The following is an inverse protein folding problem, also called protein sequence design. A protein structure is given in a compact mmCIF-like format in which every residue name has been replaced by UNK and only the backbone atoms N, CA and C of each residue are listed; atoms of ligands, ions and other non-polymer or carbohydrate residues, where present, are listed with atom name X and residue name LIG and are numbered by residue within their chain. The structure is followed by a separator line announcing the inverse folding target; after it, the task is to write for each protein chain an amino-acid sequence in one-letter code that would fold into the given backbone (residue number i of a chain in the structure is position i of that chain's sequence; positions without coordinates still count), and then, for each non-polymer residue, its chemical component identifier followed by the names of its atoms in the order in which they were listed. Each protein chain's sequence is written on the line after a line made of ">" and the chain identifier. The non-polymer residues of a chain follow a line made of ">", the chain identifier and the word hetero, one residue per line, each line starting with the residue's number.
data_IF_237828224639
#
_entry.id   IF_237828224639
#
_cell.length_a   1.000
_cell.length_b   1.000
_cell.length_c   1.000
_cell.angle_alpha   90.00
_cell.angle_beta   90.00
_cell.angle_gamma   90.00
#
_symmetry.space_group_name_H-M   'P 1'
#
loop_
_entity.id
_entity.type
_entity.pdbx_description
1 polymer ?
#
# COMPACT_ATOMS: atom_id res chain seq x y z
N UNK A 1 -7.24 -24.06 -19.27
CA UNK A 1 -6.36 -24.95 -18.31
C UNK A 1 -4.99 -24.02 -17.70
N UNK A 2 -5.08 -23.82 -16.43
CA UNK A 2 -3.93 -22.78 -15.79
C UNK A 2 -2.86 -23.12 -16.51
N UNK A 3 -2.04 -21.99 -16.03
CA UNK A 3 -0.36 -21.51 -16.66
C UNK A 3 0.69 -22.75 -15.66
N UNK A 4 -0.03 -22.57 -14.18
CA UNK A 4 1.10 -23.03 -13.15
C UNK A 4 0.22 -24.56 -12.34
N UNK A 5 0.81 -25.40 -12.20
CA UNK A 5 0.18 -26.59 -11.66
C UNK A 5 -0.09 -26.07 -9.92
N UNK A 6 0.44 -25.19 -9.33
CA UNK A 6 -0.16 -24.56 -7.84
C UNK A 6 -1.07 -24.15 -8.05
N UNK A 7 -1.49 -24.96 -6.75
CA UNK A 7 -3.40 -24.91 -5.93
C UNK A 7 -2.76 -24.50 -4.41
N UNK A 8 -3.67 -24.03 -4.09
CA UNK A 8 -3.49 -22.88 -2.49
C UNK A 8 -4.79 -23.05 -2.20
N UNK A 9 -4.56 -23.17 -0.66
CA UNK A 9 -5.88 -22.72 0.51
C UNK A 9 -5.89 -21.20 0.55
N UNK A 10 -7.32 -20.64 0.52
CA UNK A 10 -6.90 -19.37 0.85
C UNK A 10 -7.92 -19.40 2.22
N UNK A 11 -7.57 -18.31 3.37
CA UNK A 11 -7.42 -18.40 4.50
C UNK A 11 -7.94 -16.68 5.13
N UNK A 12 -8.70 -16.19 5.72
CA UNK A 12 -8.97 -14.66 6.15
C UNK A 12 -7.76 -14.16 7.09
N UNK A 13 -8.01 -13.22 7.53
CA UNK A 13 -7.43 -12.91 8.18
C UNK A 13 -6.92 -12.64 9.94
N UNK A 14 -8.15 -13.76 10.33
CA UNK A 14 -8.21 -14.74 11.62
C UNK A 14 -8.18 -15.98 11.36
N UNK A 15 -7.22 -16.26 10.31
CA UNK A 15 -6.52 -17.74 10.19
C UNK A 15 -7.78 -19.21 9.86
N UNK A 16 -9.16 -18.17 9.60
CA UNK A 16 -10.14 -19.51 9.89
C UNK A 16 -9.96 -19.70 7.41
N UNK A 17 -10.01 -20.82 7.58
CA UNK A 17 -10.07 -21.75 5.94
C UNK A 17 -11.24 -20.61 5.21
N UNK A 18 -11.20 -20.00 3.92
CA UNK A 18 -11.91 -19.66 2.98
C UNK A 18 -12.60 -20.84 2.08
N UNK A 19 -11.67 -21.18 1.28
CA UNK A 19 -11.99 -22.26 0.27
C UNK A 19 -10.31 -22.72 -0.13
N UNK A 20 -10.47 -24.37 -1.12
CA UNK A 20 -9.43 -24.64 -1.11
C UNK A 20 -9.15 -25.13 -2.08
N UNK A 21 -7.99 -25.68 -2.59
CA UNK A 21 -7.63 -26.12 -3.77
C UNK A 21 -7.43 -24.97 -5.29
N UNK A 22 -7.68 -23.79 -4.82
CA UNK A 22 -7.60 -22.80 -5.54
C UNK A 22 -6.52 -22.40 -6.46
N UNK A 23 -6.45 -22.28 -7.94
CA UNK A 23 -5.69 -22.32 -8.88
C UNK A 23 -4.35 -20.85 -8.50
N UNK A 24 -3.14 -21.16 -8.64
CA UNK A 24 -2.13 -19.76 -7.60
C UNK A 24 -2.70 -18.63 -8.69
N UNK A 25 -3.31 -18.37 -10.31
CA UNK A 25 -3.25 -17.35 -10.93
C UNK A 25 -4.75 -16.71 -10.81
N UNK A 26 -5.67 -17.50 -9.85
CA UNK A 26 -6.92 -17.03 -9.45
C UNK A 26 -6.63 -15.53 -8.31
N UNK A 27 -5.30 -15.64 -8.01
CA UNK A 27 -4.72 -14.46 -7.05
C UNK A 27 -3.93 -13.52 -8.29
N UNK A 28 -3.47 -14.01 -9.17
CA UNK A 28 -3.22 -13.27 -10.20
C UNK A 28 -3.36 -11.40 -10.30
N UNK A 29 -2.24 -10.09 -10.41
CA UNK A 29 -3.10 -9.29 -10.85
C UNK A 29 -3.32 -9.05 -12.18
N UNK A 30 -3.00 -9.96 -12.99
CA UNK A 30 -3.65 -10.45 -14.51
C UNK A 30 -5.15 -10.93 -14.74
N UNK A 31 -5.52 -11.63 -13.73
CA UNK A 31 -6.89 -12.13 -13.74
C UNK A 31 -8.09 -12.08 -12.52
N UNK A 32 -7.44 -11.63 -11.30
CA UNK A 32 -8.43 -11.19 -10.26
C UNK A 32 -9.01 -9.93 -10.06
N UNK A 33 -10.54 -9.99 -10.20
CA UNK A 33 -11.03 -8.62 -10.25
C UNK A 33 -11.53 -8.11 -9.56
N UNK A 34 -10.97 -8.31 -8.07
CA UNK A 34 -10.97 -7.49 -6.83
C UNK A 34 -9.48 -7.05 -7.08
N UNK A 35 -8.55 -7.25 -7.51
CA UNK A 35 -7.33 -6.78 -7.55
C UNK A 35 -7.15 -5.49 -8.93
N UNK A 36 -7.53 -6.30 -9.86
CA UNK A 36 -8.24 -4.36 -10.50
C UNK A 36 -9.09 -3.86 -10.29
N UNK A 37 -10.08 -3.85 -9.20
CA UNK A 37 -10.98 -2.80 -8.75
C UNK A 37 -10.12 -2.04 -7.76
N UNK A 38 -8.97 -2.88 -7.15
CA UNK A 38 -8.27 -1.96 -6.00
C UNK A 38 -7.54 -1.16 -6.90
N UNK A 39 -6.46 -1.72 -7.77
CA UNK A 39 -5.77 -0.60 -8.63
C UNK A 39 -6.82 0.24 -9.43
N UNK A 40 -8.12 0.18 -9.94
CA UNK A 40 -8.96 1.37 -10.61
C UNK A 40 -9.30 2.26 -9.55
N UNK A 41 -9.56 1.65 -8.44
CA UNK A 41 -10.14 2.55 -6.79
C UNK A 41 -8.79 3.53 -6.47
N UNK A 42 -7.47 2.91 -6.55
CA UNK A 42 -6.36 4.19 -6.57
C UNK A 42 -6.34 5.04 -7.66
N UNK A 43 -6.69 4.75 -8.49
CA UNK A 43 -6.89 6.04 -9.50
C UNK A 43 -7.90 6.72 -9.82
N UNK A 44 -9.03 6.42 -9.15
CA UNK A 44 -9.66 6.87 -9.54
C UNK A 44 -10.34 7.74 -8.31
N UNK A 45 -10.30 7.44 -6.60
CA UNK A 45 -10.41 8.03 -5.62
C UNK A 45 -9.85 9.00 -5.01
N UNK A 46 -10.35 10.06 -4.76
CA UNK A 46 -9.51 11.86 -4.34
C UNK A 46 -9.98 12.10 -3.08
N UNK A 47 -9.21 12.41 -2.38
CA UNK A 47 -9.99 12.81 -0.75
C UNK A 47 -9.59 14.60 -1.14
N UNK A 48 -10.83 14.66 -1.00
CA UNK A 48 -10.65 16.66 -0.86
C UNK A 48 -10.86 16.89 0.90
N UNK A 49 -10.61 17.97 1.12
CA UNK A 49 -10.48 18.65 2.09
C UNK A 49 -11.20 20.13 2.31
N UNK A 50 -12.75 19.31 2.82
CA UNK A 50 -13.13 21.08 2.61
C UNK A 50 -12.84 21.93 3.60
N UNK A 51 -13.05 21.14 4.74
CA UNK A 51 -12.30 21.98 5.79
C UNK A 51 -10.57 22.87 6.19
N UNK A 52 -9.91 22.34 5.50
CA UNK A 52 -8.85 22.76 5.09
C UNK A 52 -8.76 24.05 3.95
N UNK A 53 -9.67 23.93 2.93
CA UNK A 53 -9.74 24.70 1.91
C UNK A 53 -10.76 25.74 2.54
N UNK A 54 -11.48 26.10 3.64
CA UNK A 54 -12.22 27.29 3.82
C UNK A 54 -11.33 28.08 4.93
N UNK A 55 -10.82 27.24 5.82
CA UNK A 55 -9.88 27.61 6.54
C UNK A 55 -8.71 28.04 5.83
N UNK A 56 -8.04 27.97 5.00
CA UNK A 56 -7.12 28.29 3.68
C UNK A 56 -7.51 30.02 3.00
N UNK A 57 -8.94 30.03 2.61
CA UNK A 57 -9.91 31.06 1.89
C UNK A 57 -9.47 32.10 3.42
N UNK A 58 -10.13 31.44 4.48
CA UNK A 58 -10.80 32.65 5.58
C UNK A 58 -9.18 33.62 5.93
N UNK A 59 -8.12 32.86 6.14
CA UNK A 59 -6.98 33.41 6.93
C UNK A 59 -5.81 33.83 5.49
N UNK A 60 -6.01 33.67 4.04
CA UNK A 60 -4.97 33.67 3.41
C UNK A 60 -3.72 32.80 3.41
N UNK A 61 -3.86 31.63 4.01
CA UNK A 61 -2.83 30.72 4.23
C UNK A 61 -2.80 29.70 3.33
N UNK A 62 -2.53 30.52 2.19
CA UNK A 62 -2.25 29.13 0.84
C UNK A 62 -1.04 29.04 0.18
N UNK A 63 -0.64 27.82 -0.53
CA UNK A 63 0.50 27.26 -1.55
C UNK A 63 1.54 26.98 -0.39
N UNK A 64 0.81 26.47 0.33
CA UNK A 64 2.02 25.40 1.61
C UNK A 64 2.83 26.48 2.82
N UNK A 65 2.95 25.04 3.43
CA UNK A 65 3.88 25.68 4.50
C UNK A 65 4.16 26.92 5.11
N UNK A 66 3.72 27.48 6.07
CA UNK A 66 4.35 29.38 6.22
C UNK A 66 4.01 30.21 5.41
N UNK A 67 3.30 30.36 4.64
CA UNK A 67 3.13 30.82 3.39
C UNK A 67 1.20 31.55 3.56
N UNK A 68 1.12 32.47 3.71
CA UNK A 68 0.36 33.66 4.05
C UNK A 68 0.49 35.05 3.28
N UNK A 69 -0.67 35.24 2.40
CA UNK A 69 -0.78 36.29 1.49
C UNK A 69 -1.96 37.48 1.77
N UNK A 70 -1.31 38.08 2.85
CA UNK A 70 -2.40 39.45 3.58
C UNK A 70 -2.97 39.90 2.36
N UNK A 71 -4.44 40.16 2.77
CA UNK A 71 -5.30 40.82 2.00
C UNK A 71 -6.15 40.11 1.32
N UNK A 72 -5.62 38.99 1.06
CA UNK A 72 -6.49 38.20 0.44
C UNK A 72 -7.10 37.04 0.76
N UNK A 73 -8.26 37.29 1.78
CA UNK A 73 -9.13 36.43 2.43
C UNK A 73 -10.85 36.39 1.51
N UNK A 74 -11.06 35.48 1.58
CA UNK A 74 -12.39 34.74 1.45
C UNK A 74 -12.99 34.09 2.74
N UNK A 75 -14.47 34.13 2.77
CA UNK A 75 -15.10 33.48 3.26
C UNK A 75 -16.00 32.93 3.07
N UNK A 76 -15.96 31.62 3.11
CA UNK A 76 -17.10 30.35 2.13
C UNK A 76 -17.12 29.64 3.55
N UNK A 77 -18.25 29.46 3.83
CA UNK A 77 -19.39 28.51 4.62
C UNK A 77 -18.93 26.96 3.88
N UNK A 78 -17.83 26.05 3.16
CA UNK A 78 -17.60 25.08 2.40
C UNK A 78 -18.15 23.86 3.20
N UNK A 79 -17.87 23.50 4.30
CA UNK A 79 -18.32 22.64 5.48
C UNK A 79 -19.83 22.54 5.48
N UNK A 80 -20.69 23.67 5.61
CA UNK A 80 -21.85 24.12 6.25
C UNK A 80 -22.63 23.35 5.03
N UNK A 81 -21.82 23.63 3.74
CA UNK A 81 -23.04 23.68 2.28
C UNK A 81 -21.78 22.24 1.24
N UNK A 82 -21.41 21.20 2.41
CA UNK A 82 -20.66 20.08 1.89
C UNK A 82 -21.69 19.41 0.72
N UNK A 83 -23.25 19.37 1.24
CA UNK A 83 -24.08 17.83 0.77
C UNK A 83 -23.52 18.71 -0.72
N UNK A 84 -24.39 20.12 -0.82
CA UNK A 84 -24.73 20.73 -2.02
C UNK A 84 -23.47 21.09 -2.98
N UNK A 85 -21.85 21.37 -2.12
CA UNK A 85 -21.25 20.96 -2.81
C UNK A 85 -20.54 19.93 -3.43
N UNK A 86 -20.95 18.80 -2.64
CA UNK A 86 -20.73 17.12 -2.86
C UNK A 86 -21.94 16.87 -4.49
N UNK A 87 -23.19 17.96 -4.57
CA UNK A 87 -23.70 17.61 -5.58
C UNK A 87 -23.78 18.55 -6.73
N UNK A 88 -23.00 19.19 -6.79
CA UNK A 88 -23.01 20.40 -7.85
C UNK A 88 -21.46 19.92 -8.13
N UNK A 89 -19.99 19.27 -7.71
CA UNK A 89 -19.11 18.45 -7.76
C UNK A 89 -19.39 17.41 -8.96
N UNK A 90 -20.22 16.43 -8.09
CA UNK A 90 -20.46 15.20 -8.99
C UNK A 90 -21.32 15.77 -10.43
N UNK A 91 -21.97 16.91 -10.37
CA UNK A 91 -22.57 17.39 -12.12
C UNK A 91 -21.85 17.79 -12.87
N UNK A 92 -20.67 18.40 -12.30
CA UNK A 92 -19.38 18.77 -12.74
C UNK A 92 -18.48 17.52 -13.45
N UNK A 93 -18.07 16.91 -12.36
CA UNK A 93 -17.21 15.23 -12.90
C UNK A 93 -18.13 14.50 -13.87
N UNK A 94 -19.19 14.20 -13.68
CA UNK A 94 -20.31 12.97 -14.23
C UNK A 94 -19.74 13.42 -15.90
N UNK A 95 -19.48 12.38 -16.69
CA UNK A 95 -19.43 12.22 -18.32
C UNK A 95 -20.98 11.44 -18.90
N UNK A 96 -21.64 10.59 -18.05
CA UNK A 96 -22.84 10.45 -18.60
C UNK A 96 -23.81 10.02 -17.50
N UNK A 97 -25.14 9.90 -17.63
CA UNK A 97 -26.27 9.65 -16.69
C UNK A 97 -25.43 8.08 -16.08
N UNK A 98 -25.34 8.09 -14.66
CA UNK A 98 -25.54 6.85 -14.42
C UNK A 98 -23.87 5.97 -14.51
N UNK A 99 -22.68 7.11 -14.73
CA UNK A 99 -21.85 6.42 -15.18
C UNK A 99 -21.16 6.64 -13.25
N UNK A 100 -19.82 6.09 -13.48
CA UNK A 100 -19.11 5.20 -11.93
C UNK A 100 -18.84 6.50 -11.03
N UNK A 101 -19.26 7.81 -11.57
CA UNK A 101 -18.80 9.07 -10.63
C UNK A 101 -19.70 8.86 -9.26
N UNK A 102 -18.77 9.09 -8.19
CA UNK A 102 -19.44 9.20 -6.99
C UNK A 102 -18.97 10.41 -6.14
N UNK A 103 -19.54 11.12 -4.98
CA UNK A 103 -18.75 12.05 -4.44
C UNK A 103 -19.72 12.24 -2.84
N UNK A 104 -18.79 12.10 -2.15
CA UNK A 104 -19.75 11.56 -0.28
C UNK A 104 -18.97 12.38 0.16
N UNK A 105 -19.74 13.46 0.97
CA UNK A 105 -19.43 13.86 2.39
C UNK A 105 -19.36 13.11 3.31
N UNK A 106 -17.64 13.08 4.12
CA UNK A 106 -17.43 12.48 5.33
C UNK A 106 -17.44 13.25 6.72
N UNK A 107 -16.88 12.82 7.39
CA UNK A 107 -16.63 13.50 8.67
C UNK A 107 -18.05 14.49 9.11
N UNK A 108 -18.94 14.84 8.87
CA UNK A 108 -20.01 15.91 8.99
C UNK A 108 -19.71 17.24 7.85
N UNK A 109 -19.17 16.56 6.76
CA UNK A 109 -19.19 17.52 5.70
C UNK A 109 -17.64 18.24 5.44
N UNK A 110 -16.78 17.84 6.53
CA UNK A 110 -15.20 18.17 6.63
C UNK A 110 -14.18 18.04 5.18
N UNK A 111 -14.46 16.91 4.65
CA UNK A 111 -14.14 16.10 3.72
C UNK A 111 -14.97 15.23 3.18
N UNK A 112 -14.43 15.19 1.72
CA UNK A 112 -15.53 14.43 0.38
C UNK A 112 -14.51 13.47 -0.08
N UNK A 113 -14.60 12.55 -0.23
CA UNK A 113 -14.63 11.37 -1.05
C UNK A 113 -15.36 11.35 -2.44
N UNK A 114 -13.96 11.72 -2.93
CA UNK A 114 -14.81 11.28 -4.74
C UNK A 114 -14.40 10.50 -5.67
N UNK A 115 -15.14 9.47 -6.55
CA UNK A 115 -14.68 8.81 -7.04
C UNK A 115 -15.12 8.73 -8.74
N UNK A 116 -13.56 9.52 -9.26
CA UNK A 116 -14.07 10.47 -10.78
C UNK A 116 -14.21 9.00 -11.77
N UNK A 117 -14.74 9.38 -12.62
CA UNK A 117 -15.59 8.07 -13.44
C UNK A 117 -14.58 7.23 -14.48
N UNK A 118 -14.28 6.21 -14.77
CA UNK A 118 -13.09 5.54 -15.49
C UNK A 118 -13.00 6.18 -16.50
N UNK A 119 -14.31 6.56 -17.43
CA UNK A 119 -13.97 7.34 -18.94
C UNK A 119 -13.17 8.17 -18.82
N UNK A 120 -13.00 9.35 -17.80
CA UNK A 120 -12.03 10.08 -17.75
C UNK A 120 -10.48 10.17 -17.87
N UNK A 121 -10.66 8.72 -17.05
CA UNK A 121 -9.06 8.10 -16.45
C UNK A 121 -8.66 7.42 -18.22
N UNK A 122 -9.67 6.69 -18.86
CA UNK A 122 -9.61 6.15 -19.80
C UNK A 122 -9.43 7.25 -21.41
N UNK A 123 -10.04 8.50 -20.80
CA UNK A 123 -9.54 9.33 -22.03
C UNK A 123 -8.32 10.15 -21.91
N UNK A 124 -7.35 9.78 -20.39
CA UNK A 124 -6.31 10.35 -20.07
C UNK A 124 -5.34 9.39 -20.31
N UNK A 125 -3.65 9.81 -20.66
CA UNK A 125 -2.38 8.74 -20.44
C UNK A 125 -2.67 8.02 -19.17
N UNK A 126 -2.66 8.75 -17.96
CA UNK A 126 -1.96 8.55 -17.13
C UNK A 126 -3.43 8.39 -15.54
N UNK A 127 -2.32 8.40 -14.07
CA UNK A 127 -3.54 8.66 -13.57
C UNK A 127 -3.90 9.74 -12.83
N UNK A 128 -3.14 11.05 -13.23
CA UNK A 128 -3.06 12.25 -12.24
C UNK A 128 -4.97 12.80 -12.66
N UNK A 129 -4.80 12.50 -14.41
CA UNK A 129 -5.81 12.71 -14.39
C UNK A 129 -7.42 12.61 -13.49
N UNK A 130 -7.26 11.80 -12.30
CA UNK A 130 -8.06 11.53 -11.29
C UNK A 130 -8.24 12.92 -11.03
N UNK A 131 -6.86 12.76 -10.25
CA UNK A 131 -6.70 14.16 -8.87
C UNK A 131 -7.10 15.89 -9.54
N UNK A 132 -6.51 15.60 -10.83
CA UNK A 132 -6.62 17.03 -11.74
C UNK A 132 -7.78 17.39 -12.28
N UNK A 133 -9.17 16.49 -12.27
CA UNK A 133 -10.21 16.79 -12.85
C UNK A 133 -11.24 17.26 -11.86
N UNK A 134 -10.63 16.49 -10.27
CA UNK A 134 -11.24 16.78 -9.22
C UNK A 134 -10.87 18.03 -9.07
N UNK A 135 -10.02 18.43 -9.05
CA UNK A 135 -9.04 19.81 -8.41
C UNK A 135 -9.85 21.03 -9.67
N UNK A 136 -10.02 20.74 -10.97
CA UNK A 136 -10.02 21.47 -11.49
C UNK A 136 -12.04 22.09 -11.75
N UNK A 137 -12.37 20.85 -11.47
CA UNK A 137 -14.55 21.00 -11.21
C UNK A 137 -14.57 21.50 -9.53
N UNK A 138 -13.31 20.92 -8.47
CA UNK A 138 -14.22 21.48 -7.50
C UNK A 138 -13.98 22.84 -7.20
N UNK A 139 -12.78 23.51 -8.05
CA UNK A 139 -12.69 25.09 -8.42
C UNK A 139 -14.24 25.93 -9.08
N UNK A 140 -14.09 25.47 -10.16
CA UNK A 140 -15.40 25.72 -11.21
C UNK A 140 -16.59 25.54 -10.02
N UNK A 141 -17.09 24.70 -9.30
CA UNK A 141 -17.95 24.32 -8.27
C UNK A 141 -18.24 25.73 -7.28
N UNK A 142 -17.04 25.58 -6.93
CA UNK A 142 -16.46 26.72 -5.82
C UNK A 142 -16.92 28.37 -6.29
N UNK A 143 -16.54 28.68 -7.25
CA UNK A 143 -16.36 29.69 -7.63
C UNK A 143 -18.27 30.21 -8.01
N UNK A 144 -18.65 29.24 -8.62
CA UNK A 144 -20.04 29.31 -9.30
C UNK A 144 -20.74 29.16 -8.12
N UNK A 145 -20.49 28.33 -7.21
CA UNK A 145 -21.99 28.14 -6.10
C UNK A 145 -21.79 29.33 -4.85
N UNK A 146 -20.42 30.43 -4.97
CA UNK A 146 -20.61 30.82 -4.59
C UNK A 146 -19.98 32.31 -4.49
N UNK A 147 -20.47 32.24 -6.01
CA UNK A 147 -20.40 33.90 -6.84
C UNK A 147 -18.91 34.25 -6.25
N UNK A 148 -18.11 34.02 -6.65
CA UNK A 148 -16.49 34.32 -6.28
C UNK A 148 -16.15 34.99 -7.54
N UNK A 149 -15.82 36.54 -7.14
CA UNK A 149 -15.30 37.42 -7.97
C UNK A 149 -14.19 37.04 -9.11
N UNK A 150 -14.37 37.83 -9.77
CA UNK A 150 -12.92 37.06 -10.97
C UNK A 150 -11.64 37.78 -10.29
N UNK A 151 -11.86 38.51 -9.33
CA UNK A 151 -10.49 38.73 -8.21
C UNK A 151 -10.34 37.78 -7.28
N UNK A 152 -11.09 37.10 -6.70
CA UNK A 152 -10.59 36.19 -6.00
C UNK A 152 -10.68 34.84 -6.20
N UNK A 153 -11.06 34.71 -7.58
CA UNK A 153 -11.05 33.10 -7.96
C UNK A 153 -9.32 32.45 -8.34
N UNK A 154 -8.55 33.26 -8.42
CA UNK A 154 -7.04 32.60 -8.23
C UNK A 154 -6.87 32.12 -6.78
N UNK A 155 -7.28 32.87 -5.48
CA UNK A 155 -7.04 32.28 -4.52
C UNK A 155 -8.36 31.18 -4.17
N UNK A 156 -9.04 30.94 -4.69
CA UNK A 156 -10.02 29.06 -4.74
C UNK A 156 -8.70 28.23 -5.37
N UNK A 157 -8.26 28.73 -6.63
CA UNK A 157 -7.30 27.89 -7.60
C UNK A 157 -5.86 27.26 -6.28
N UNK A 158 -5.52 28.65 -5.53
CA UNK A 158 -4.17 28.14 -4.53
C UNK A 158 -4.79 27.73 -3.81
N UNK A 159 -6.26 27.37 -2.97
CA UNK A 159 -6.40 26.39 -1.80
C UNK A 159 -6.87 25.26 -1.85
N UNK A 160 -7.28 24.78 -3.47
CA UNK A 160 -7.45 23.42 -3.93
C UNK A 160 -5.67 23.09 -4.28
N UNK A 161 -5.21 23.49 -5.15
CA UNK A 161 -4.44 23.01 -6.19
C UNK A 161 -2.52 23.48 -5.55
N UNK A 162 -2.95 23.97 -4.31
CA UNK A 162 -1.89 24.68 -3.65
C UNK A 162 -0.77 25.44 -4.50
N UNK A 163 0.08 25.04 -4.61
CA UNK A 163 1.50 26.47 -5.20
C UNK A 163 1.25 25.71 -7.24
N UNK A 164 0.62 25.14 -7.39
CA UNK A 164 1.05 24.54 -8.71
C UNK A 164 0.22 25.44 -9.72
N UNK A 165 0.78 26.13 -11.09
CA UNK A 165 2.66 24.76 -11.09
C UNK A 165 3.46 25.60 -10.66
N UNK A 166 4.05 26.53 -10.14
CA UNK A 166 4.99 27.21 -9.61
C UNK A 166 6.03 25.73 -9.10
N UNK A 167 5.53 25.25 -8.26
CA UNK A 167 5.29 23.44 -8.11
C UNK A 167 5.17 22.32 -9.10
N UNK A 168 5.91 21.25 -8.75
CA UNK A 168 5.48 20.07 -9.98
C UNK A 168 4.27 19.76 -9.31
N UNK A 169 4.55 19.55 -7.86
CA UNK A 169 2.95 18.62 -7.49
C UNK A 169 2.28 19.78 -6.73
N UNK A 170 1.54 19.31 -5.86
CA UNK A 170 0.00 19.98 -5.44
C UNK A 170 0.40 20.68 -4.09
N UNK A 171 1.52 21.33 -3.80
CA UNK A 171 2.25 21.35 -2.76
C UNK A 171 1.28 22.33 -1.94
N UNK A 172 1.05 22.23 -0.65
CA UNK A 172 0.07 22.87 0.10
C UNK A 172 -1.57 22.56 -0.48
N UNK A 173 -1.71 22.28 -1.21
CA UNK A 173 -3.37 22.01 -1.74
C UNK A 173 -4.11 20.72 -0.98
N UNK A 174 -5.28 21.29 -0.80
CA UNK A 174 -6.18 20.41 -0.03
C UNK A 174 -6.61 19.24 -0.88
N UNK A 175 -6.51 18.87 -2.10
CA UNK A 175 -7.10 17.41 -3.14
C UNK A 175 -5.84 16.93 -2.86
N UNK A 176 -6.05 15.59 -3.04
CA UNK A 176 -4.82 14.32 -2.58
C UNK A 176 -4.98 12.95 -3.24
N UNK A 177 -4.40 12.36 -3.98
CA UNK A 177 -4.59 11.23 -4.32
C UNK A 177 -3.97 10.35 -3.87
N UNK A 178 -3.80 8.81 -3.67
CA UNK A 178 -2.96 8.31 -2.81
C UNK A 178 -1.95 8.14 -3.88
N UNK A 179 -1.94 8.41 -4.87
CA UNK A 179 -0.67 8.24 -6.06
C UNK A 179 -0.08 9.56 -6.12
N UNK A 180 1.24 9.60 -6.13
CA UNK A 180 1.85 11.03 -6.40
C UNK A 180 2.04 11.31 -8.01
N UNK A 181 2.59 12.62 -7.92
CA UNK A 181 2.41 12.92 -9.51
C UNK A 181 4.50 11.92 -9.93
N UNK A 182 3.98 11.65 -11.24
CA UNK A 182 4.66 10.46 -12.18
C UNK A 182 5.95 11.03 -11.91
N UNK A 183 6.46 12.36 -12.32
CA UNK A 183 7.79 12.91 -11.91
C UNK A 183 8.47 12.89 -10.67
N UNK A 184 7.86 12.29 -9.62
CA UNK A 184 8.46 12.06 -8.33
C UNK A 184 8.81 10.46 -8.42
N UNK A 185 8.62 9.77 -9.23
CA UNK A 185 8.92 8.19 -9.77
C UNK A 185 10.37 7.95 -9.75
N UNK A 186 10.42 7.08 -8.88
CA UNK A 186 12.23 6.89 -9.33
C UNK A 186 12.46 6.18 -10.32
N UNK A 187 11.60 5.24 -11.16
CA UNK A 187 11.81 4.16 -12.34
C UNK A 187 10.87 4.17 -13.07
N UNK A 188 10.59 3.51 -13.96
CA UNK A 188 9.25 3.36 -15.11
C UNK A 188 8.71 2.19 -14.01
N UNK A 189 7.31 2.50 -14.03
CA UNK A 189 6.62 1.60 -14.10
C UNK A 189 6.17 1.84 -11.95
N UNK A 190 6.46 2.53 -11.63
CA UNK A 190 6.65 2.43 -10.20
C UNK A 190 5.99 3.42 -9.31
N UNK A 191 4.50 3.36 -9.77
CA UNK A 191 3.63 4.87 -9.70
C UNK A 191 2.60 3.61 -8.47
N UNK A 192 2.50 2.09 -8.58
CA UNK A 192 1.90 1.65 -7.24
C UNK A 192 2.46 1.45 -6.17
N UNK A 193 4.14 2.07 -6.55
CA UNK A 193 5.09 1.50 -5.26
C UNK A 193 5.58 3.28 -4.49
N UNK A 194 4.48 4.31 -5.11
CA UNK A 194 4.46 5.49 -4.43
C UNK A 194 3.94 5.96 -3.36
N UNK A 195 3.58 5.05 -2.70
CA UNK A 195 2.02 5.11 -1.36
C UNK A 195 2.92 4.72 -0.19
N UNK A 196 3.33 5.71 1.08
CA UNK A 196 3.87 5.50 2.18
C UNK A 196 3.38 4.29 3.13
N UNK A 197 3.86 3.97 3.57
CA UNK A 197 3.43 2.60 4.85
C UNK A 197 2.14 2.92 5.62
N UNK A 198 2.01 4.70 5.97
CA UNK A 198 1.37 5.60 6.53
C UNK A 198 0.16 5.28 6.23
N UNK A 199 0.14 5.80 4.74
CA UNK A 199 -1.20 5.43 4.02
C UNK A 199 -1.58 3.49 4.48
N UNK A 200 -1.37 2.96 3.62
CA UNK A 200 -1.79 1.85 3.80
C UNK A 200 -2.25 1.45 5.27
N UNK A 201 -1.40 1.70 6.47
CA UNK A 201 -1.63 1.61 7.94
C UNK A 201 -3.22 1.91 8.04
N UNK A 202 -3.14 3.56 7.65
CA UNK A 202 -4.27 3.90 7.92
C UNK A 202 -5.92 3.50 7.28
N UNK A 203 -5.26 2.96 5.88
CA UNK A 203 -6.40 3.12 5.41
C UNK A 203 -7.26 1.71 5.81
N UNK A 204 -6.06 0.76 6.25
CA UNK A 204 -6.95 -0.57 6.84
C UNK A 204 -7.05 -0.60 8.22
N UNK A 205 -7.28 0.55 9.09
CA UNK A 205 -7.42 0.03 10.15
C UNK A 205 -6.72 0.14 10.99
N UNK A 206 -5.37 -0.06 10.93
CA UNK A 206 -3.97 -0.37 11.13
C UNK A 206 -4.50 -2.24 11.72
N UNK A 207 -5.03 -2.49 10.80
CA UNK A 207 -5.05 -4.23 10.78
C UNK A 207 -3.80 -4.60 9.91
N UNK A 208 -3.10 -5.66 10.60
CA UNK A 208 -1.48 -5.80 10.25
C UNK A 208 -1.81 -7.05 9.31
N UNK A 209 -2.72 -7.59 8.91
CA UNK A 209 -2.63 -8.93 7.82
C UNK A 209 -3.31 -8.10 6.72
N UNK A 210 -4.50 -7.42 6.97
CA UNK A 210 -4.50 -6.48 5.40
C UNK A 210 -3.75 -5.24 5.31
N UNK A 211 -2.45 -4.63 6.59
CA UNK A 211 -2.06 -3.88 5.72
C UNK A 211 -1.13 -4.62 4.73
N UNK A 212 0.09 -5.52 5.54
CA UNK A 212 0.55 -6.33 4.77
C UNK A 212 -0.08 -6.98 3.26
N UNK A 213 -1.39 -7.77 3.22
CA UNK A 213 -1.93 -7.64 2.14
C UNK A 213 -1.67 -6.67 0.76
N UNK A 214 -2.18 -5.10 1.26
CA UNK A 214 -2.50 -4.04 0.80
C UNK A 214 -0.86 -3.90 0.03
N UNK A 215 -0.55 -3.92 0.38
CA UNK A 215 1.04 -3.63 0.34
C UNK A 215 1.36 -4.52 -0.28
N UNK A 216 1.28 -5.97 -0.31
CA UNK A 216 1.80 -6.81 -1.23
C UNK A 216 0.86 -7.13 -2.83
N UNK A 217 -0.42 -6.10 -3.07
CA UNK A 217 -0.92 -6.39 -3.80
C UNK A 217 -0.63 -5.31 -4.29
N UNK A 218 0.07 -3.92 -3.89
CA UNK A 218 0.60 -2.81 -4.89
C UNK A 218 1.79 -3.31 -5.32
N UNK A 219 2.61 -3.70 -4.48
CA UNK A 219 4.30 -4.19 -4.86
C UNK A 219 4.07 -5.39 -5.97
N UNK A 220 3.12 -6.32 -5.73
CA UNK A 220 3.52 -7.47 -6.82
C UNK A 220 3.06 -6.71 -8.16
N UNK A 221 2.01 -6.30 -7.80
CA UNK A 221 1.23 -5.83 -9.19
C UNK A 221 2.13 -4.53 -9.99
N UNK A 222 3.06 -3.53 -9.27
CA UNK A 222 3.94 -3.21 -9.50
C UNK A 222 5.21 -3.68 -10.32
N UNK A 223 5.29 -5.32 -9.57
CA UNK A 223 6.33 -6.10 -10.99
C UNK A 223 5.66 -6.34 -11.68
N UNK A 224 4.45 -6.64 -11.97
CA UNK A 224 4.02 -6.58 -13.74
C UNK A 224 4.43 -5.48 -14.69
N UNK A 225 3.74 -4.24 -13.68
CA UNK A 225 4.34 -3.42 -14.26
C UNK A 225 5.50 -2.74 -15.14
N UNK A 226 6.05 -2.85 -14.12
CA UNK A 226 7.95 -2.60 -14.16
C UNK A 226 8.83 -4.13 -14.78
N UNK A 227 7.55 -4.88 -15.52
CA UNK A 227 7.97 -6.13 -16.27
C UNK A 227 9.09 -6.75 -15.35
N UNK A 228 9.35 -6.78 -13.91
CA UNK A 228 10.02 -8.36 -13.21
C UNK A 228 9.09 -9.23 -13.03
N UNK A 229 7.86 -9.09 -13.48
CA UNK A 229 7.20 -10.28 -13.17
C UNK A 229 6.44 -10.93 -14.41
N UNK A 230 7.46 -11.24 -15.68
CA UNK A 230 7.04 -11.46 -16.59
C UNK A 230 8.50 -13.02 -16.76
N UNK A 231 7.81 -14.03 -17.71
CA UNK A 231 8.29 -15.57 -18.15
C UNK A 231 9.02 -16.03 -16.66
N UNK A 232 10.08 -16.26 -16.59
CA UNK A 232 10.28 -16.92 -15.20
C UNK A 232 10.11 -17.10 -13.87
N UNK A 233 9.70 -15.23 -13.79
CA UNK A 233 9.87 -14.95 -12.56
C UNK A 233 8.06 -14.68 -12.04
N UNK A 234 7.43 -14.92 -13.17
CA UNK A 234 5.66 -14.80 -12.72
C UNK A 234 5.45 -15.74 -11.71
N UNK A 235 6.07 -16.92 -11.72
CA UNK A 235 5.56 -17.55 -10.89
C UNK A 235 5.98 -17.42 -9.30
N UNK A 236 7.26 -16.90 -9.60
CA UNK A 236 7.89 -16.21 -8.01
C UNK A 236 6.93 -15.21 -7.75
N UNK A 237 6.88 -13.86 -8.58
CA UNK A 237 5.98 -13.28 -7.65
C UNK A 237 4.31 -13.23 -7.50
N UNK A 238 4.32 -14.47 -8.20
CA UNK A 238 2.25 -15.13 -7.60
C UNK A 238 2.79 -15.67 -6.45
N UNK A 239 3.88 -16.51 -5.95
CA UNK A 239 3.95 -17.37 -4.82
C UNK A 239 4.27 -16.67 -3.84
N UNK A 240 5.05 -15.80 -3.79
CA UNK A 240 4.87 -14.43 -3.22
C UNK A 240 4.13 -13.29 -2.98
N UNK A 241 3.07 -12.73 -3.40
CA UNK A 241 1.79 -12.52 -3.55
C UNK A 241 1.02 -13.69 -2.74
N UNK A 242 0.52 -15.12 -3.23
CA UNK A 242 0.06 -15.77 -2.26
C UNK A 242 0.41 -16.48 -0.93
N UNK A 243 1.81 -16.54 -0.57
CA UNK A 243 2.50 -16.84 0.54
C UNK A 243 2.64 -15.58 1.32
N UNK A 244 2.86 -14.95 0.91
CA UNK A 244 3.46 -13.51 2.06
C UNK A 244 2.29 -12.71 2.12
N UNK A 245 1.24 -12.09 1.12
CA UNK A 245 0.67 -11.28 1.00
C UNK A 245 -0.88 -11.72 1.59
N UNK A 246 -1.35 -12.83 0.86
CA UNK A 246 -2.30 -13.33 0.99
C UNK A 246 -3.02 -14.46 1.98
N UNK A 247 -1.82 -14.57 3.06
CA UNK A 247 -1.77 -15.97 3.83
C UNK A 247 -2.19 -17.20 3.40
N UNK A 248 -1.66 -17.51 1.98
CA UNK A 248 -1.75 -19.02 1.61
C UNK A 248 -1.50 -20.14 2.18
N UNK A 249 -2.92 -21.30 2.64
CA UNK A 249 -2.00 -22.32 3.28
C UNK A 249 -1.52 -22.09 4.75
N UNK A 250 -3.02 -20.76 5.05
CA UNK A 250 -2.38 -20.30 6.93
C UNK A 250 -0.71 -19.94 7.16
N UNK A 251 -0.03 -19.80 6.41
CA UNK A 251 1.18 -20.12 6.49
C UNK A 251 1.55 -19.17 7.71
N UNK A 252 1.32 -17.10 6.94
CA UNK A 252 1.77 -16.04 8.00
C UNK A 252 1.36 -16.51 8.96
N UNK A 253 -0.04 -16.63 8.99
CA UNK A 253 -1.01 -17.03 10.31
C UNK A 253 -0.50 -18.03 11.31
N UNK A 254 0.04 -18.99 10.84
CA UNK A 254 0.74 -20.26 11.90
C UNK A 254 1.61 -20.24 12.37
N UNK A 255 2.81 -19.58 11.62
CA UNK A 255 3.88 -19.00 12.14
C UNK A 255 4.02 -18.06 13.15
N UNK A 256 3.09 -17.24 13.02
CA UNK A 256 2.98 -15.97 13.96
C UNK A 256 1.93 -16.83 15.29
N UNK A 257 0.58 -17.43 15.77
CA UNK A 257 0.58 -18.26 16.58
C UNK A 257 1.35 -19.04 17.62
N UNK A 258 2.03 -20.04 16.28
CA UNK A 258 2.94 -21.13 16.89
C UNK A 258 4.07 -19.80 17.75
N UNK A 259 4.94 -18.93 17.62
CA UNK A 259 5.48 -18.00 18.46
C UNK A 259 5.06 -16.76 18.23
N UNK A 260 3.95 -16.37 18.83
CA UNK A 260 3.31 -15.25 19.34
C UNK A 260 3.59 -14.87 20.76
N UNK A 261 3.60 -16.01 22.05
CA UNK A 261 3.64 -15.93 23.23
C UNK A 261 5.33 -15.71 23.72
N UNK A 262 5.98 -16.68 23.40
CA UNK A 262 7.40 -16.70 23.84
C UNK A 262 8.48 -16.97 22.62
N UNK A 263 8.13 -16.97 21.44
CA UNK A 263 9.14 -16.85 20.00
C UNK A 263 9.53 -15.87 20.29
N UNK A 264 10.87 -15.58 19.25
CA UNK A 264 11.27 -14.48 19.35
C UNK A 264 11.55 -14.66 17.38
N UNK A 265 12.81 -14.05 16.71
CA UNK A 265 13.18 -13.93 15.67
C UNK A 265 13.43 -15.30 14.98
N UNK A 266 14.21 -16.07 15.71
CA UNK A 266 15.13 -17.09 15.71
C UNK A 266 14.42 -18.43 15.70
N UNK A 267 13.21 -18.30 16.48
CA UNK A 267 12.41 -19.31 16.63
C UNK A 267 11.68 -19.71 15.41
N UNK A 268 10.88 -17.99 15.05
CA UNK A 268 10.17 -17.91 13.60
C UNK A 268 10.94 -18.85 12.64
N UNK A 269 12.15 -18.37 12.45
CA UNK A 269 12.83 -18.58 11.66
C UNK A 269 12.96 -20.47 11.64
N UNK A 270 13.38 -21.04 12.73
CA UNK A 270 13.26 -22.80 12.38
C UNK A 270 11.96 -23.18 12.29
N UNK A 271 10.92 -22.49 13.07
CA UNK A 271 9.42 -22.95 12.42
C UNK A 271 9.30 -23.05 10.83
N UNK A 272 9.71 -22.21 10.59
CA UNK A 272 9.79 -21.73 8.62
C UNK A 272 10.46 -22.70 8.08
N UNK A 273 11.60 -22.76 8.53
CA UNK A 273 12.40 -24.19 7.85
C UNK A 273 11.05 -25.17 8.44
N UNK A 274 11.11 -25.67 9.50
CA UNK A 274 10.06 -26.60 10.01
C UNK A 274 9.44 -27.29 9.00
N UNK A 275 8.63 -26.31 8.72
CA UNK A 275 7.20 -26.49 7.82
C UNK A 275 7.97 -26.81 6.38
N UNK A 276 8.85 -26.07 5.79
CA UNK A 276 9.37 -26.22 4.62
C UNK A 276 10.20 -27.53 4.12
N UNK A 277 10.74 -28.37 5.03
CA UNK A 277 10.71 -29.68 5.20
C UNK A 277 9.92 -30.55 5.48
N UNK A 278 8.70 -30.34 6.20
CA UNK A 278 7.45 -30.89 6.10
C UNK A 278 6.68 -31.45 5.06
N UNK A 279 6.70 -30.03 4.35
CA UNK A 279 5.58 -29.55 2.73
C UNK A 279 6.62 -30.32 2.04
N UNK A 280 8.02 -30.62 2.07
CA UNK A 280 9.30 -31.08 1.39
C UNK A 280 9.91 -30.04 0.09
N UNK A 281 9.51 -28.63 0.17
CA UNK A 281 9.56 -27.37 -0.43
C UNK A 281 11.27 -27.72 -0.66
N UNK A 282 11.78 -28.16 0.58
CA UNK A 282 13.44 -28.03 0.86
C UNK A 282 13.77 -29.23 1.34
N UNK A 283 15.07 -30.09 0.99
CA UNK A 283 15.12 -31.29 1.84
C UNK A 283 16.81 -31.16 1.76
N UNK A 284 17.45 -32.10 3.16
CA UNK A 284 19.27 -32.25 2.97
C UNK A 284 19.87 -32.53 1.87
N UNK A 285 20.69 -31.37 1.38
CA UNK A 285 22.23 -31.98 0.54
C UNK A 285 23.18 -32.18 0.74
N UNK A 286 24.13 -32.00 1.82
CA UNK A 286 24.82 -32.79 2.43
C UNK A 286 25.15 -31.90 3.51
N UNK A 287 26.48 -33.26 4.35
CA UNK A 287 26.38 -32.79 6.25
C UNK A 287 27.65 -32.22 6.20
N UNK A 288 28.24 -31.52 6.41
CA UNK A 288 29.70 -30.77 6.73
C UNK A 288 30.52 -31.40 7.94
N UNK A 289 32.04 -31.41 8.33
CA UNK A 289 32.65 -32.20 9.07
C UNK A 289 32.24 -31.93 10.85
N UNK A 290 31.67 -30.44 10.53
CA UNK A 290 30.83 -29.93 11.91
C UNK A 290 29.60 -30.70 12.57
N UNK A 291 28.99 -31.22 11.38
CA UNK A 291 27.57 -31.59 12.01
C UNK A 291 26.51 -31.07 10.85
N UNK A 292 26.78 -29.75 10.41
CA UNK A 292 25.90 -28.84 9.99
C UNK A 292 24.94 -29.48 8.52
N UNK A 293 24.21 -29.39 8.70
CA UNK A 293 23.45 -30.01 7.14
C UNK A 293 22.87 -28.52 6.15
N UNK A 294 23.50 -28.71 4.84
CA UNK A 294 23.26 -27.97 4.00
C UNK A 294 21.84 -28.20 3.72
N UNK A 295 20.60 -27.75 3.38
CA UNK A 295 19.42 -27.86 2.50
C UNK A 295 19.78 -27.54 0.84
N UNK A 296 19.10 -28.62 0.23
CA UNK A 296 18.83 -27.91 -1.52
C UNK A 296 17.31 -27.77 -1.78
N UNK A 297 17.06 -27.28 -2.97
CA UNK A 297 15.63 -27.21 -3.45
C UNK A 297 15.40 -27.07 -4.62
N UNK A 298 14.34 -27.75 -5.57
CA UNK A 298 14.01 -27.82 -6.68
C UNK A 298 12.95 -26.83 -6.93
N UNK A 299 12.60 -25.95 -6.06
CA UNK A 299 11.85 -25.17 -6.12
C UNK A 299 11.51 -24.01 -5.33
N UNK A 300 13.07 -23.13 -6.27
CA UNK A 300 13.66 -21.93 -5.64
C UNK A 300 12.85 -20.65 -5.50
N UNK A 301 11.41 -20.56 -6.70
CA UNK A 301 10.46 -19.66 -6.44
C UNK A 301 9.49 -20.00 -5.11
N UNK A 302 8.97 -21.63 -4.44
CA UNK A 302 8.42 -21.82 -3.80
C UNK A 302 8.93 -21.33 -2.52
N UNK A 303 10.38 -21.78 -2.56
CA UNK A 303 11.33 -21.54 -1.02
C UNK A 303 11.35 -20.53 -1.05
N UNK A 304 11.30 -19.21 -2.00
CA UNK A 304 11.26 -17.94 -1.37
C UNK A 304 9.88 -17.44 -1.15
N UNK A 305 8.84 -17.52 -1.25
CA UNK A 305 7.32 -17.61 -0.97
C UNK A 305 7.62 -17.99 0.62
N UNK A 306 8.29 -19.01 0.93
CA UNK A 306 7.74 -19.81 2.26
C UNK A 306 8.71 -18.61 2.97
N UNK A 307 10.12 -18.49 2.92
CA UNK A 307 10.90 -17.52 3.50
C UNK A 307 10.08 -16.31 3.42
N UNK A 308 9.28 -15.70 2.67
CA UNK A 308 8.79 -14.81 2.49
C UNK A 308 7.70 -14.37 3.35
N UNK A 309 6.84 -15.47 3.54
CA UNK A 309 5.87 -15.70 4.78
C UNK A 309 6.29 -15.67 6.03
N UNK A 310 7.50 -16.38 6.13
CA UNK A 310 8.11 -16.64 7.69
C UNK A 310 9.05 -15.03 7.50
N UNK A 311 9.32 -14.17 7.27
CA UNK A 311 9.87 -12.63 6.86
C UNK A 311 8.50 -11.80 7.97
N UNK A 312 7.33 -11.98 6.65
CA UNK A 312 6.42 -11.55 7.51
C UNK A 312 5.97 -11.99 9.02
N UNK A 313 6.00 -13.07 9.41
CA UNK A 313 5.51 -13.80 10.54
C UNK A 313 6.59 -13.45 11.66
N UNK A 314 7.69 -13.30 11.30
CA UNK A 314 8.89 -12.74 12.17
C UNK A 314 8.36 -11.42 12.32
N UNK A 315 7.98 -10.73 11.64
CA UNK A 315 7.92 -8.81 11.64
C UNK A 315 7.00 -9.09 12.64
N UNK A 316 6.05 -9.47 12.63
CA UNK A 316 4.60 -9.11 13.05
C UNK A 316 4.42 -9.76 14.51
N UNK A 317 5.74 -11.10 14.73
CA UNK A 317 6.40 -11.25 16.35
C UNK A 317 7.59 -10.60 16.87
N UNK A 318 7.52 -9.89 16.45
CA UNK A 318 8.98 -9.34 16.90
C UNK A 318 8.60 -7.19 17.38
N UNK A 319 7.61 -7.34 15.86
CA UNK A 319 7.38 -5.38 16.23
C UNK A 319 5.71 -6.27 16.89
N UNK A 320 5.36 -6.74 16.91
CA UNK A 320 4.16 -7.21 17.45
C UNK A 320 4.73 -6.96 19.36
N UNK A 321 5.75 -8.16 19.64
CA UNK A 321 6.68 -7.91 20.98
C UNK A 321 6.44 -6.48 21.79
N UNK A 322 7.50 -6.03 20.75
CA UNK A 322 7.55 -3.98 21.05
C UNK A 322 6.44 -3.43 20.90
N UNK A 323 5.37 -3.39 20.26
CA UNK A 323 4.32 -2.49 19.91
C UNK A 323 5.43 -1.53 19.03
N UNK A 324 6.25 -1.39 18.30
CA UNK A 324 7.31 -0.48 18.11
C UNK A 324 7.64 -0.79 16.47
N UNK A 325 7.25 0.24 15.48
CA UNK A 325 7.63 -0.32 13.98
C UNK A 325 9.02 -0.41 13.85
N UNK A 326 9.66 0.91 14.81
CA UNK A 326 11.40 0.85 14.54
C UNK A 326 12.28 -0.53 14.44
N UNK A 327 11.65 -1.83 15.31
CA UNK A 327 12.41 -3.38 14.77
C UNK A 327 12.25 -3.57 13.36
N UNK A 328 11.78 -3.29 12.48
CA UNK A 328 11.33 -3.93 10.80
C UNK A 328 12.38 -3.95 10.17
N UNK A 329 13.43 -2.91 10.28
CA UNK A 329 14.95 -2.73 9.57
C UNK A 329 15.26 -3.98 9.90
N UNK A 330 15.69 -4.27 11.53
CA UNK A 330 16.31 -4.96 11.79
C UNK A 330 15.98 -6.89 11.87
N UNK A 331 14.33 -6.73 11.86
CA UNK A 331 13.75 -7.85 11.27
C UNK A 331 14.36 -8.30 9.72
N UNK A 332 14.13 -7.41 8.70
CA UNK A 332 14.53 -7.51 7.74
C UNK A 332 15.97 -8.11 7.28
N UNK A 333 16.53 -7.91 7.74
CA UNK A 333 18.44 -8.41 8.04
C UNK A 333 18.52 -9.44 8.42
N UNK A 334 18.23 -9.61 9.91
CA UNK A 334 18.89 -11.27 10.29
C UNK A 334 17.55 -11.80 10.49
N UNK A 335 16.14 -11.46 9.80
CA UNK A 335 15.26 -12.98 9.55
C UNK A 335 16.47 -13.51 8.58
N UNK A 336 17.22 -12.96 7.53
CA UNK A 336 17.72 -13.35 6.51
C UNK A 336 18.70 -13.88 6.64
N UNK A 337 19.52 -13.16 7.44
CA UNK A 337 20.68 -13.60 7.49
C UNK A 337 20.74 -14.94 8.33
N UNK A 338 20.35 -15.30 9.62
CA UNK A 338 19.63 -16.35 9.93
C UNK A 338 19.26 -17.30 9.33
N UNK A 339 18.09 -17.14 8.43
CA UNK A 339 17.72 -18.34 7.70
C UNK A 339 18.73 -18.32 6.88
N UNK A 340 19.49 -18.14 6.10
CA UNK A 340 20.86 -18.18 5.37
C UNK A 340 21.88 -19.22 6.22
N UNK A 341 22.20 -18.70 7.05
CA UNK A 341 22.62 -19.59 8.26
C UNK A 341 22.64 -20.55 8.94
N UNK A 342 20.62 -20.63 9.16
CA UNK A 342 20.23 -22.35 9.39
C UNK A 342 20.11 -23.40 8.37
N UNK A 343 20.30 -22.91 7.08
CA UNK A 343 19.98 -23.74 5.55
C UNK A 343 21.60 -23.71 4.71
N UNK A 344 21.65 -22.63 4.92
CA UNK A 344 22.56 -22.59 3.15
C UNK A 344 21.92 -22.20 2.40
N UNK A 345 20.55 -22.29 2.34
CA UNK A 345 19.75 -21.32 1.14
C UNK A 345 19.69 -19.96 1.12
N UNK A 346 19.37 -19.44 0.06
CA UNK A 346 19.24 -18.00 -0.02
C UNK A 346 18.05 -17.43 0.54
N UNK A 347 18.20 -16.41 1.21
CA UNK A 347 17.44 -15.56 1.87
C UNK A 347 16.31 -15.32 0.73
N UNK A 348 15.28 -14.12 1.46
CA UNK A 348 14.15 -13.76 0.86
C UNK A 348 14.71 -12.55 -0.17
N UNK A 349 14.45 -13.05 -1.53
CA UNK A 349 14.42 -12.19 -2.62
C UNK A 349 16.12 -11.92 -3.26
N UNK A 350 16.61 -13.54 -2.59
CA UNK A 350 17.88 -13.79 -2.99
C UNK A 350 18.92 -12.54 -2.62
N UNK A 351 18.52 -11.99 -1.33
CA UNK A 351 19.68 -10.96 -0.91
C UNK A 351 18.84 -9.56 -0.95
N UNK A 352 17.93 -9.37 -1.63
CA UNK A 352 17.74 -7.95 -1.68
C UNK A 352 17.17 -7.52 -0.57
N UNK A 353 16.22 -8.39 0.41
CA UNK A 353 15.16 -7.71 1.27
C UNK A 353 16.27 -7.52 2.51
N UNK A 354 17.67 -8.70 2.81
CA UNK A 354 18.67 -8.14 3.48
C UNK A 354 19.27 -6.81 3.39
N UNK A 355 19.69 -6.88 1.86
CA UNK A 355 20.11 -5.16 1.86
C UNK A 355 18.94 -4.08 2.17
N UNK A 356 17.84 -4.65 1.41
CA UNK A 356 16.81 -3.24 1.46
C UNK A 356 16.60 -2.74 3.30
N UNK A 357 16.65 -3.57 4.28
CA UNK A 357 16.93 -3.81 5.43
C UNK A 357 18.22 -3.09 5.64
N UNK A 358 19.42 -3.49 5.38
CA UNK A 358 20.35 -2.78 5.79
C UNK A 358 20.64 -0.88 5.49
N UNK A 359 20.06 -0.95 4.43
CA UNK A 359 19.72 0.74 3.82
C UNK A 359 18.68 1.07 4.40
N UNK A 360 17.49 0.50 5.05
CA UNK A 360 16.22 0.90 5.70
C UNK A 360 16.97 1.34 7.28
N UNK A 361 17.77 0.40 7.71
CA UNK A 361 18.05 0.83 9.01
C UNK A 361 19.17 1.71 9.73
N UNK A 362 19.96 2.19 8.29
CA UNK A 362 20.96 3.30 8.35
C UNK A 362 19.90 4.76 8.29
N UNK A 363 18.96 4.34 7.53
CA UNK A 363 18.37 5.74 7.22
C UNK A 363 16.84 5.97 8.20
N UNK A 364 16.77 5.10 8.66
CA UNK A 364 16.15 4.99 9.96
C UNK A 364 16.82 5.32 11.36
N UNK A 365 17.93 5.64 11.52
CA UNK A 365 18.59 5.84 12.41
C UNK A 365 19.99 6.65 12.42
N UNK A 366 20.25 7.16 11.36
CA UNK A 366 21.50 8.37 10.72
C UNK A 366 20.57 9.97 10.79
N UNK A 367 21.19 10.61 10.47
CA UNK A 367 21.49 11.85 9.77
C UNK A 367 21.44 11.93 8.84
N UNK A 368 21.36 11.14 7.93
CA UNK A 368 21.17 11.32 6.42
C UNK A 368 20.63 11.73 5.48
N UNK A 369 19.49 11.27 6.20
CA UNK A 369 17.86 11.14 5.60
C UNK A 369 16.88 9.93 5.75
N UNK A 370 15.99 9.92 5.13
CA UNK A 370 14.84 9.03 5.36
C UNK A 370 13.96 9.36 6.70
N UNK A 371 14.00 8.08 7.76
CA UNK A 371 12.75 8.64 9.16
C UNK A 371 12.57 7.31 9.44
N UNK A 372 11.38 7.49 10.00
CA UNK A 372 10.51 6.33 10.76
C UNK A 372 10.49 5.48 9.59
N UNK A 373 10.02 4.18 10.32
CA UNK A 373 9.51 3.34 9.38
C UNK A 373 7.82 3.66 8.20
N UNK A 374 7.34 4.50 8.94
CA UNK A 374 5.80 5.20 8.10
C UNK A 374 6.20 5.53 6.61
N UNK A 375 7.29 6.54 7.06
CA UNK A 375 7.72 7.20 5.12
C UNK A 375 7.95 6.47 4.32
N UNK A 376 8.20 5.03 4.45
CA UNK A 376 8.73 4.32 3.55
C UNK A 376 7.68 4.24 2.36
N UNK A 377 8.23 3.32 1.23
CA UNK A 377 7.39 2.83 0.13
C UNK A 377 8.77 2.09 -0.89
N UNK A 378 7.65 1.77 -1.73
CA UNK A 378 8.56 0.76 -2.65
C UNK A 378 9.18 1.91 -4.18
N UNK A 379 8.57 2.97 -4.11
CA UNK A 379 9.48 3.88 -4.84
C UNK A 379 10.20 4.28 -4.21
N UNK A 380 10.78 4.58 -2.84
CA UNK A 380 11.50 5.65 -2.14
C UNK A 380 12.98 4.94 -1.75
N UNK A 381 14.26 5.39 -2.41
CA UNK A 381 15.48 5.38 -3.10
C UNK A 381 16.13 4.00 -2.25
N UNK A 382 15.51 4.47 -0.42
CA UNK A 382 16.20 3.35 0.59
C UNK A 382 15.41 1.96 0.34
N UNK A 383 14.00 2.35 -0.20
CA UNK A 383 13.17 0.77 -0.04
C UNK A 383 12.54 0.27 -1.29
N UNK A 384 13.46 0.68 -2.83
CA UNK A 384 13.09 -0.11 -3.90
C UNK A 384 13.28 -1.34 -4.11
N UNK A 385 14.61 -1.75 -3.24
CA UNK A 385 15.50 -2.99 -4.29
C UNK A 385 14.45 -3.86 -4.18
N UNK A 386 14.38 -4.83 -3.07
CA UNK A 386 13.25 -5.22 -3.03
C UNK A 386 12.58 -5.53 -4.02
N UNK A 387 12.02 -6.48 -4.78
CA UNK A 387 11.06 -6.96 -5.51
C UNK A 387 9.68 -7.15 -5.32
N UNK A 388 9.24 -6.12 -4.08
CA UNK A 388 7.98 -6.66 -3.19
C UNK A 388 7.91 -7.27 -2.02
N UNK A 389 8.65 -7.79 -1.45
CA UNK A 389 8.75 -8.78 -0.28
C UNK A 389 9.22 -7.92 0.59
N UNK A 390 10.02 -6.46 0.70
CA UNK A 390 10.08 -5.89 1.85
C UNK A 390 8.86 -5.02 2.66
N UNK A 391 8.13 -3.64 1.53
CA UNK A 391 7.41 -3.06 2.06
C UNK A 391 5.68 -4.20 2.52
N UNK A 392 5.61 -5.09 2.46
CA UNK A 392 4.35 -5.67 2.85
C UNK A 392 5.07 -5.73 4.63
N UNK A 393 5.90 -6.37 5.17
CA UNK A 393 6.61 -6.06 6.43
C UNK A 393 6.55 -4.73 7.31
N UNK A 394 6.83 -3.64 6.44
CA UNK A 394 7.16 -2.45 7.00
C UNK A 394 5.51 -1.75 7.08
N UNK A 395 4.69 -2.50 6.41
CA UNK A 395 3.51 -1.57 6.57
C UNK A 395 2.64 -2.46 7.83
N UNK A 396 3.07 -3.90 7.64
CA UNK A 396 2.44 -4.06 9.23
C UNK A 396 3.19 -3.76 10.33
N UNK A 397 4.32 -3.77 10.31
CA UNK A 397 5.51 -3.22 11.47
C UNK A 397 4.33 -1.75 12.13
N UNK A 398 4.37 -0.90 10.92
CA UNK A 398 3.31 0.73 10.87
C UNK A 398 2.51 0.01 11.73
N UNK A 399 1.30 -0.89 11.15
CA UNK A 399 0.43 -0.85 11.63
C UNK A 399 0.20 -1.28 12.97
N UNK A 400 1.28 -2.12 13.47
CA UNK A 400 1.64 -2.88 15.23
C UNK A 400 1.85 -1.78 15.82
N UNK A 401 2.55 -0.55 15.57
CA UNK A 401 2.90 0.70 16.50
C UNK A 401 1.22 1.25 17.37
N UNK A 402 2.21 1.07 18.40
CA UNK A 402 1.08 1.73 19.47
C UNK A 402 1.76 3.29 20.04
N UNK A 403 2.13 3.76 19.18
CA UNK A 403 2.34 5.68 19.07
C UNK A 403 3.53 5.92 19.45
N UNK A 404 4.68 4.93 18.44
CA UNK A 404 6.09 5.11 19.32
C UNK A 404 6.65 6.34 18.81
N UNK A 405 6.60 6.92 17.88
CA UNK A 405 7.30 7.69 16.91
C UNK A 405 6.77 9.39 16.90
N UNK A 406 7.53 10.60 16.97
CA UNK A 406 6.85 11.77 16.44
C UNK A 406 5.90 12.05 15.12
N UNK A 407 6.70 11.29 14.14
CA UNK A 407 6.02 11.45 12.53
C UNK A 407 5.25 10.39 13.17
N UNK A 408 3.74 10.11 13.74
CA UNK A 408 2.95 9.28 13.30
C UNK A 408 2.44 9.10 12.30
N UNK A 409 1.70 7.79 11.78
CA UNK A 409 1.09 7.11 10.55
C UNK A 409 0.01 8.47 10.57
N UNK A 410 -0.91 8.91 11.45
CA UNK A 410 -2.21 10.13 11.37
C UNK A 410 -1.36 11.07 10.64
N UNK A 411 0.22 11.77 11.46
CA UNK A 411 0.26 12.85 10.90
C UNK A 411 1.34 12.93 9.44
N UNK A 412 1.07 12.02 8.89
CA UNK A 412 1.78 11.19 7.56
C UNK A 412 0.94 11.74 6.50
N UNK A 413 -0.12 10.85 6.91
CA UNK A 413 -1.03 10.10 6.05
C UNK A 413 -2.53 11.23 6.58
N UNK A 414 -3.08 11.65 7.34
CA UNK A 414 -4.29 12.86 7.89
C UNK A 414 -5.30 12.37 6.75
N UNK A 415 -5.46 13.25 6.30
CA UNK A 415 -7.14 13.27 5.33
C UNK A 415 -7.15 12.08 4.30
N UNK A 416 -5.95 11.57 3.78
CA UNK A 416 -5.83 10.51 2.76
C UNK A 416 -6.33 9.38 3.40
N UNK A 417 -5.53 8.93 4.39
CA UNK A 417 -5.73 7.65 4.94
C UNK A 417 -7.44 8.00 5.88
N UNK A 418 -7.95 8.76 6.27
CA UNK A 418 -9.41 8.50 6.56
C UNK A 418 -10.48 8.15 6.13
N UNK A 419 -10.09 9.19 4.63
CA UNK A 419 -10.81 9.44 3.39
C UNK A 419 -10.56 7.89 2.79
N UNK A 420 -9.81 7.58 2.50
CA UNK A 420 -9.49 6.35 1.69
C UNK A 420 -10.01 4.93 2.50
N UNK A 421 -10.21 4.83 3.77
CA UNK A 421 -10.34 4.19 4.58
C UNK A 421 -12.07 3.75 4.42
N UNK A 422 -12.79 4.33 4.22
CA UNK A 422 -14.17 4.29 3.48
C UNK A 422 -14.49 3.45 2.31
N UNK A 423 -13.53 3.45 1.85
CA UNK A 423 -13.07 2.04 0.60
C UNK A 423 -12.72 1.25 0.72
N UNK A 424 -14.18 -0.27 0.75
CA UNK A 424 -14.04 -1.43 1.68
C UNK A 424 -12.68 -1.99 0.90
N UNK A 425 -12.73 -2.11 -0.43
CA UNK A 425 -12.15 -3.10 -1.12
C UNK A 425 -10.14 -2.97 -0.68
N UNK A 426 -10.26 -1.30 -0.28
CA UNK A 426 -8.79 -1.01 0.04
C UNK A 426 -8.93 -1.24 1.79
N UNK A 427 -9.84 -1.15 2.78
CA UNK A 427 -9.41 -0.89 4.03
C UNK A 427 -9.13 -2.75 4.21
N UNK A 428 -9.92 -3.79 3.34
CA UNK A 428 -10.15 -5.65 3.65
C UNK A 428 -10.00 -6.01 2.54
N UNK A 429 -8.50 -5.94 2.04
CA UNK A 429 -8.37 -6.48 0.68
C UNK A 429 -8.37 -7.90 0.71
N UNK A 430 -7.88 -8.52 1.74
CA UNK A 430 -7.90 -9.77 1.65
C UNK A 430 -8.82 -10.21 1.75
N UNK A 431 -9.95 -10.23 2.04
CA UNK A 431 -11.70 -10.63 1.80
C UNK A 431 -12.21 -10.61 0.43
N UNK A 432 -11.64 -9.29 -0.27
CA UNK A 432 -12.30 -9.13 -1.31
C UNK A 432 -12.06 -9.78 -2.30
N UNK A 433 -10.16 -9.93 -2.72
CA UNK A 433 -9.60 -11.06 -3.18
C UNK A 433 -9.56 -12.78 -3.00
N UNK A 434 -9.54 -13.28 -1.83
CA UNK A 434 -10.32 -14.34 -1.74
C UNK A 434 -11.68 -14.71 -2.30
N UNK A 435 -12.93 -13.72 -2.32
CA UNK A 435 -14.27 -13.78 -2.91
C UNK A 435 -14.10 -13.74 -4.37
N UNK A 436 -13.35 -13.15 -4.78
CA UNK A 436 -12.73 -12.79 -6.27
C UNK A 436 -12.23 -14.22 -7.57
N UNK A 437 -11.02 -14.80 -5.61
CA UNK A 437 -10.42 -15.84 -6.61
C UNK A 437 -11.24 -16.98 -6.17
N UNK A 438 -12.29 -17.04 -5.33
CA UNK A 438 -13.03 -17.92 -6.07
C UNK A 438 -14.16 -18.10 -6.81
N UNK A 439 -14.61 -17.04 -7.32
CA UNK A 439 -15.47 -16.62 -7.78
C UNK A 439 -14.96 -16.84 -9.45
N UNK A 440 -13.70 -16.58 -9.69
CA UNK A 440 -13.06 -17.03 -11.22
C UNK A 440 -12.24 -18.45 -11.10
N UNK A 441 -12.06 -19.42 -9.91
CA UNK A 441 -11.06 -20.59 -9.76
C UNK A 441 -11.82 -21.43 -11.02
N UNK A 442 -12.95 -21.51 -11.34
CA UNK A 442 -13.20 -22.53 -12.17
C UNK A 442 -12.77 -22.33 -14.05
N UNK A 443 -12.64 -20.87 -14.50
CA UNK A 443 -12.61 -20.36 -15.76
C UNK A 443 -10.61 -20.00 -16.23
N UNK A 444 -9.99 -19.96 -14.63
CA UNK A 444 -8.47 -20.00 -14.82
C UNK A 444 -7.74 -21.12 -15.74
#
# INVERSE_FOLDING_TARGET
>A
MPKYPDRIDLYDDRGKLFDTNVPIEAISPLKNPAIHQIINNIKQFVAVNLEGIEKALATGEVGGRFCIIRGRNLKLDLVKNAESVAEDLKKCLQVDPNDDTEVRPIKGGKYLLVRVPAKRLAAGVEYTTGVTAVAAALCCTIIEKFNVSIWDADLVHTAVWGRYPQTMDMLGGNVSSLLAVPQQNEGMGYALRNIPCAHIALITKRNAMNAAALAAILEQTAMYEMGDAIGNFERFHLLGLAYQGLNANNMVYDLVKENGKNGTLGTVVISTVKRALEDKVIYPLNKTPSGYTIYTTNDLSKWNAYAAAGLLAATMVTCGAARAMQHVPSVLIYFNDLIERETGLPGVDFGRVAGTGVEMAFFSHSIYGGGNPAVFHGNHIVTRHSKGFAIPCVAAAVALDAGTTIYSPEKISGVVGEVLSEVPELREPLKYVNEAAVSIKGGV
#
